data_IF_254697799101
#
_entry.id   IF_254697799101
#
_cell.length_a   1.000
_cell.length_b   1.000
_cell.length_c   1.000
_cell.angle_alpha   90.00
_cell.angle_beta   90.00
_cell.angle_gamma   90.00
#
_symmetry.space_group_name_H-M   'P 1'
#
loop_
_entity.id
_entity.type
_entity.pdbx_description
1 polymer ?
#
# COMPACT_ATOMS: atom_id res chain seq x y z
N UNK A 1 -12.70 -0.18 7.19
CA UNK A 1 -14.62 -0.38 7.63
C UNK A 1 -15.12 -1.18 6.82
N UNK A 2 -15.29 -1.02 5.69
CA UNK A 2 -15.90 -1.20 4.52
C UNK A 2 -16.22 -2.68 4.49
N UNK A 3 -14.65 -2.76 3.63
CA UNK A 3 -13.87 -4.41 3.05
C UNK A 3 -14.48 -5.50 4.74
N UNK A 4 -14.02 -4.75 5.69
CA UNK A 4 -13.99 -5.85 7.32
C UNK A 4 -16.05 -6.26 7.43
N UNK A 5 -16.69 -4.91 6.77
CA UNK A 5 -18.37 -5.27 7.54
C UNK A 5 -18.79 -6.26 6.23
N UNK A 6 -18.17 -6.08 5.01
CA UNK A 6 -18.31 -7.41 3.55
C UNK A 6 -17.89 -8.67 4.56
N UNK A 7 -17.53 -8.95 5.59
CA UNK A 7 -16.70 -10.47 6.00
C UNK A 7 -15.76 -10.73 5.57
N UNK A 8 -14.80 -9.75 5.13
CA UNK A 8 -13.01 -9.99 4.64
C UNK A 8 -12.45 -10.61 6.34
N UNK A 9 -12.07 -11.45 6.34
CA UNK A 9 -11.08 -11.80 7.92
C UNK A 9 -9.67 -11.24 7.60
N UNK A 10 -9.27 -10.71 6.25
CA UNK A 10 -7.86 -10.08 6.11
C UNK A 10 -8.27 -9.49 5.39
N UNK A 11 -7.00 -7.92 5.36
CA UNK A 11 -7.04 -7.13 4.74
C UNK A 11 -5.45 -6.47 4.44
N UNK A 12 -4.97 -6.66 2.78
CA UNK A 12 -4.03 -5.95 3.17
C UNK A 12 -4.12 -4.42 2.10
N UNK A 13 -3.11 -3.44 2.91
CA UNK A 13 -3.37 -2.27 2.17
C UNK A 13 -2.15 -2.02 2.01
N UNK A 14 -2.05 -0.88 1.06
CA UNK A 14 -0.93 -0.44 0.48
C UNK A 14 -0.71 -0.63 -1.23
N UNK A 15 0.11 -0.29 -2.03
CA UNK A 15 1.80 -0.18 -1.61
C UNK A 15 1.52 1.14 -0.64
N UNK A 16 2.65 1.56 0.31
CA UNK A 16 2.39 2.37 0.69
C UNK A 16 3.68 2.80 0.49
N UNK A 17 4.43 3.90 0.63
CA UNK A 17 6.01 4.85 0.46
C UNK A 17 5.93 5.61 1.27
N UNK A 18 7.49 5.87 1.95
CA UNK A 18 7.52 7.00 2.49
C UNK A 18 7.17 8.43 2.62
N UNK A 19 6.97 9.22 1.36
CA UNK A 19 6.41 10.71 0.67
C UNK A 19 5.12 9.64 -0.08
N UNK A 20 4.35 10.69 -0.01
CA UNK A 20 3.28 10.89 -1.23
C UNK A 20 3.87 10.73 -2.35
N UNK A 21 3.24 10.22 -3.36
CA UNK A 21 3.69 9.94 -4.92
C UNK A 21 2.19 9.53 -5.97
N UNK A 22 2.19 10.91 -7.02
CA UNK A 22 0.84 10.01 -7.66
C UNK A 22 1.00 9.13 -8.63
N UNK A 23 1.94 8.43 -8.66
CA UNK A 23 1.94 7.32 -9.47
C UNK A 23 2.14 7.34 -11.39
N UNK A 24 1.90 6.55 -11.87
CA UNK A 24 2.12 6.77 -13.89
C UNK A 24 1.18 7.74 -14.02
N UNK A 25 1.83 8.09 -14.82
CA UNK A 25 0.61 8.85 -15.71
C UNK A 25 -0.56 7.63 -16.33
N UNK A 26 -1.70 8.40 -16.82
CA UNK A 26 -3.29 8.05 -16.89
C UNK A 26 -3.00 8.35 -18.32
N UNK A 27 -3.54 6.48 -19.15
CA UNK A 27 -4.48 5.38 -18.63
C UNK A 27 -3.55 4.68 -18.15
N UNK A 28 -3.52 3.88 -16.99
CA UNK A 28 -3.06 3.08 -16.59
C UNK A 28 -3.64 1.88 -15.54
N UNK A 29 -4.72 1.51 -16.07
CA UNK A 29 -5.68 0.03 -15.50
C UNK A 29 -6.14 -0.64 -17.07
N UNK A 30 -5.75 -1.18 -17.99
CA UNK A 30 -6.57 -1.74 -18.67
C UNK A 30 -7.47 -2.98 -18.84
N UNK A 31 -8.78 -3.36 -18.67
CA UNK A 31 -9.50 -3.99 -18.79
C UNK A 31 -9.06 -5.07 -20.20
N UNK A 32 -8.83 -6.27 -19.84
CA UNK A 32 -8.68 -7.37 -21.25
C UNK A 32 -9.58 -8.74 -21.29
N UNK A 33 -11.03 -7.96 -21.92
CA UNK A 33 -12.00 -8.73 -21.89
C UNK A 33 -12.19 -10.09 -22.27
N UNK A 34 -11.35 -10.10 -23.77
CA UNK A 34 -11.40 -11.47 -24.14
C UNK A 34 -10.48 -12.69 -22.90
N UNK A 35 -9.59 -12.00 -22.65
CA UNK A 35 -8.61 -12.63 -21.38
C UNK A 35 -8.92 -12.56 -20.04
N UNK A 36 -10.07 -12.30 -19.60
CA UNK A 36 -10.86 -11.67 -18.37
C UNK A 36 -10.16 -11.81 -17.43
N UNK A 37 -9.17 -10.62 -17.98
CA UNK A 37 -7.48 -10.32 -17.40
C UNK A 37 -7.85 -8.66 -17.31
N UNK A 38 -6.74 -8.23 -15.94
CA UNK A 38 -6.47 -6.54 -15.90
C UNK A 38 -5.25 -6.38 -15.69
N UNK A 39 -4.89 -5.30 -16.99
CA UNK A 39 -3.20 -4.96 -16.44
C UNK A 39 -3.13 -3.37 -16.21
N UNK A 40 -2.42 -3.64 -14.76
CA UNK A 40 -2.06 -2.27 -14.41
C UNK A 40 -0.78 -1.68 -14.23
N UNK A 41 -0.04 -0.53 -14.54
CA UNK A 41 1.22 -0.07 -14.42
C UNK A 41 0.75 1.12 -13.57
N UNK A 42 -0.26 1.16 -12.15
CA UNK A 42 -0.62 1.95 -11.31
C UNK A 42 0.69 3.22 -10.68
N UNK A 43 2.06 2.39 -10.40
CA UNK A 43 3.22 3.78 -9.65
C UNK A 43 3.14 3.78 -8.50
N UNK A 44 2.12 2.75 -7.29
CA UNK A 44 2.00 3.31 -6.34
C UNK A 44 1.28 4.04 -5.95
N UNK A 45 0.48 4.90 -6.43
CA UNK A 45 -0.07 6.34 -6.00
C UNK A 45 -0.54 6.35 -4.98
N UNK A 46 0.12 7.11 -3.59
CA UNK A 46 -0.10 7.01 -2.52
C UNK A 46 -0.31 8.41 -1.64
N UNK A 47 -0.90 8.62 -0.17
CA UNK A 47 -0.64 9.63 0.06
C UNK A 47 0.28 9.74 1.39
N UNK A 48 1.10 8.98 1.17
CA UNK A 48 2.33 8.93 2.40
C UNK A 48 2.11 7.80 3.64
N UNK A 49 3.08 7.30 4.33
CA UNK A 49 2.86 6.12 5.43
C UNK A 49 2.41 6.95 6.34
N UNK A 50 2.66 8.36 6.78
CA UNK A 50 1.95 9.53 7.56
C UNK A 50 0.62 9.58 7.65
N UNK A 51 0.28 9.51 6.39
CA UNK A 51 -1.28 9.36 5.82
C UNK A 51 -1.94 7.94 6.28
N UNK A 52 -1.49 7.00 5.89
CA UNK A 52 -1.48 5.83 6.19
C UNK A 52 -1.78 5.52 7.71
N UNK A 53 -0.77 5.36 8.37
CA UNK A 53 -1.08 5.37 9.83
C UNK A 53 -2.04 5.92 10.66
N UNK A 54 -2.59 7.39 9.92
CA UNK A 54 -3.35 8.22 10.63
C UNK A 54 -4.67 7.38 10.11
N UNK A 55 -5.51 6.99 9.30
CA UNK A 55 -6.34 6.35 8.61
C UNK A 55 -6.26 5.03 9.50
N UNK A 56 -5.01 4.26 9.86
CA UNK A 56 -5.15 2.79 9.88
C UNK A 56 -5.80 3.63 11.44
N UNK A 57 -5.34 4.06 12.41
CA UNK A 57 -5.75 4.38 13.91
C UNK A 57 -7.17 4.74 13.80
N UNK A 58 -7.64 5.33 12.93
CA UNK A 58 -8.98 5.85 12.99
C UNK A 58 -10.23 4.00 12.25
N UNK A 59 -9.62 3.42 11.73
CA UNK A 59 -10.29 2.45 10.97
C UNK A 59 -10.45 1.22 12.46
N UNK A 60 -12.01 0.70 12.28
CA UNK A 60 -12.04 -0.69 13.04
C UNK A 60 -12.32 -1.63 12.44
N UNK A 61 -11.52 -2.62 12.48
CA UNK A 61 -11.33 -3.70 11.50
C UNK A 61 -10.74 -4.70 12.69
N UNK A 62 -11.40 -5.86 12.90
CA UNK A 62 -10.89 -7.32 14.07
C UNK A 62 -10.29 -7.88 13.36
N UNK A 63 -9.81 -8.02 11.92
CA UNK A 63 -9.34 -9.21 11.46
C UNK A 63 -7.77 -8.38 10.93
N UNK A 64 -7.56 -9.52 10.65
CA UNK A 64 -5.86 -9.66 10.38
C UNK A 64 -5.15 -8.34 9.19
N UNK A 65 -5.14 -7.58 9.84
CA UNK A 65 -4.35 -5.97 8.36
C UNK A 65 -3.03 -6.16 7.98
N UNK A 66 -2.71 -6.59 6.66
CA UNK A 66 -1.32 -6.39 6.13
C UNK A 66 -1.40 -5.29 5.75
N UNK A 67 0.02 -4.74 6.12
CA UNK A 67 0.58 -3.51 5.38
C UNK A 67 1.84 -3.93 4.30
N UNK A 68 1.03 -3.74 2.91
CA UNK A 68 2.91 -3.77 2.22
C UNK A 68 3.14 -2.31 2.11
N UNK A 69 4.57 -2.19 1.64
CA UNK A 69 5.28 -1.52 1.47
C UNK A 69 6.25 -1.26 0.66
N UNK A 70 6.74 -0.12 0.47
CA UNK A 70 7.75 0.23 -0.68
C UNK A 70 8.79 1.24 -1.23
N UNK A 71 9.18 1.61 -1.41
CA UNK A 71 10.19 2.02 -2.05
C UNK A 71 9.36 3.59 -3.54
N UNK A 72 9.65 4.82 -2.35
CA UNK A 72 9.40 5.65 -3.92
C UNK A 72 10.01 5.95 -4.80
N UNK A 73 9.29 6.17 -5.72
CA UNK A 73 9.88 5.97 -7.06
C UNK A 73 11.40 6.78 -7.69
N UNK A 74 11.15 8.15 -6.95
CA UNK A 74 12.78 8.85 -6.76
C UNK A 74 13.83 8.55 -6.03
N UNK A 75 13.41 7.78 -5.32
CA UNK A 75 14.64 6.98 -4.23
C UNK A 75 15.41 6.35 -5.01
N UNK A 76 16.85 6.33 -5.05
CA UNK A 76 17.63 5.81 -5.96
C UNK A 76 17.78 4.21 -4.76
N UNK A 77 18.10 3.15 -5.63
CA UNK A 77 18.24 1.74 -5.69
C UNK A 77 18.98 1.92 -4.48
N UNK A 78 19.98 1.96 -4.73
CA UNK A 78 21.17 1.71 -3.23
C UNK A 78 20.60 2.69 -1.88
N UNK A 79 19.46 3.21 -1.93
CA UNK A 79 18.86 4.18 -0.67
C UNK A 79 17.59 3.42 -0.43
N UNK A 80 17.09 2.21 -1.06
CA UNK A 80 15.53 1.68 -0.82
C UNK A 80 15.59 1.24 0.12
N UNK A 81 17.22 0.51 0.79
CA UNK A 81 16.48 -0.36 2.28
C UNK A 81 16.19 1.21 3.31
N UNK A 82 16.62 2.41 2.93
CA UNK A 82 16.56 3.45 3.86
C UNK A 82 14.28 3.25 3.72
N UNK A 83 13.79 3.63 2.28
CA UNK A 83 12.37 3.90 2.71
C UNK A 83 11.95 2.54 3.49
N UNK A 84 12.29 1.15 3.01
CA UNK A 84 11.53 0.28 3.85
C UNK A 84 11.81 0.18 5.14
N UNK A 85 12.46 0.54 5.55
CA UNK A 85 13.24 1.31 7.29
C UNK A 85 11.99 2.29 7.87
N UNK A 86 12.00 3.38 6.96
CA UNK A 86 11.15 4.24 7.72
C UNK A 86 9.27 3.81 7.22
N UNK A 87 9.15 3.49 6.42
CA UNK A 87 7.84 2.26 6.47
C UNK A 87 7.56 1.33 7.50
N UNK A 88 8.56 0.86 7.57
CA UNK A 88 8.15 -0.42 8.93
C UNK A 88 7.99 -0.09 10.04
N UNK A 89 9.34 0.86 10.35
CA UNK A 89 9.43 2.04 11.75
C UNK A 89 7.84 2.13 12.40
N UNK A 90 7.11 2.95 10.78
CA UNK A 90 6.04 3.53 11.34
C UNK A 90 4.66 3.06 11.73
N UNK A 91 4.88 1.51 10.73
CA UNK A 91 3.11 0.46 10.50
C UNK A 91 3.59 -0.15 11.69
N UNK A 92 4.42 -1.08 11.89
CA UNK A 92 5.16 -2.27 12.93
C UNK A 92 4.24 -2.15 13.81
N UNK A 93 3.60 -1.10 14.67
CA UNK A 93 2.79 -1.38 15.65
C UNK A 93 0.79 -1.52 15.50
N UNK A 94 0.74 -1.66 14.06
CA UNK A 94 -0.50 -1.55 13.38
C UNK A 94 -0.49 -2.88 12.71
N UNK A 95 0.16 -3.54 12.18
CA UNK A 95 0.23 -4.66 11.25
C UNK A 95 0.28 -5.82 12.00
N UNK A 96 -0.79 -6.72 11.48
CA UNK A 96 -0.72 -8.24 11.65
C UNK A 96 0.47 -9.06 10.61
N UNK A 97 0.93 -8.45 9.77
CA UNK A 97 2.17 -8.80 9.03
C UNK A 97 2.55 -7.26 8.06
N UNK A 98 3.46 -7.35 7.90
CA UNK A 98 4.28 -6.21 6.56
C UNK A 98 4.91 -7.51 5.44
N UNK A 99 4.09 -6.62 4.23
CA UNK A 99 4.74 -7.26 2.88
C UNK A 99 5.85 -6.18 2.28
N UNK A 100 6.71 -6.92 1.93
CA UNK A 100 8.07 -5.75 1.35
C UNK A 100 7.89 -6.14 -0.40
N UNK A 101 7.30 -4.93 -1.24
CA UNK A 101 7.17 -4.81 -2.29
C UNK A 101 8.54 -4.97 -3.08
#
# INVERSE_FOLDING_TARGET
>A
DALGAMGFGSIEIGTVTPRPQPGNDKPRIFRLVDAEGLINRMGFNNHGVDNLVENVKKAHFDGVLGINIGKNKDTPVEHGKDDYLICMEKVYPYAGYIAIN
#
